data_IF_691248165683
#
_entry.id   IF_691248165683
#
_cell.length_a   1.000
_cell.length_b   1.000
_cell.length_c   1.000
_cell.angle_alpha   90.00
_cell.angle_beta   90.00
_cell.angle_gamma   90.00
#
_symmetry.space_group_name_H-M   'P 1'
#
loop_
_entity.id
_entity.type
_entity.pdbx_description
1 polymer ?
#
# COMPACT_ATOMS: atom_id res chain seq x y z
N UNK A 1 -12.93 22.99 -14.46
CA UNK A 1 -12.97 22.81 -13.00
C UNK A 1 -11.57 22.64 -12.44
N UNK A 2 -11.41 23.45 -11.32
CA UNK A 2 -10.42 23.88 -11.04
C UNK A 2 -9.25 22.77 -10.44
N UNK A 3 -8.13 23.18 -10.64
CA UNK A 3 -7.26 21.95 -10.89
C UNK A 3 -6.87 21.17 -9.12
N UNK A 4 -7.37 22.45 -8.56
CA UNK A 4 -7.34 22.03 -7.01
C UNK A 4 -8.16 21.40 -6.44
N UNK A 5 -9.42 20.59 -6.72
CA UNK A 5 -10.11 19.99 -6.82
C UNK A 5 -10.37 18.79 -7.31
N UNK A 6 -9.33 18.12 -8.48
CA UNK A 6 -8.58 17.41 -8.69
C UNK A 6 -7.82 17.08 -7.50
N UNK A 7 -6.49 17.25 -7.64
CA UNK A 7 -5.76 16.89 -6.75
C UNK A 7 -6.24 16.50 -5.44
N UNK A 8 -6.99 17.39 -4.78
CA UNK A 8 -7.85 16.58 -3.67
C UNK A 8 -8.57 15.78 -3.88
N UNK A 9 -9.28 15.61 -4.54
CA UNK A 9 -10.27 14.39 -4.78
C UNK A 9 -9.20 12.94 -5.06
N UNK A 10 -8.23 13.08 -5.63
CA UNK A 10 -7.09 11.79 -6.01
C UNK A 10 -6.94 12.05 -4.74
N UNK A 11 -5.82 12.77 -3.52
CA UNK A 11 -5.09 12.39 -2.55
C UNK A 11 -6.02 11.49 -0.92
N UNK A 12 -7.51 11.99 -1.36
CA UNK A 12 -8.52 11.23 -0.09
C UNK A 12 -8.49 9.64 -1.21
N UNK A 13 -8.54 9.47 -2.32
CA UNK A 13 -8.46 8.37 -2.71
C UNK A 13 -7.30 7.17 -2.98
N UNK A 14 -6.15 7.60 -2.93
CA UNK A 14 -4.97 7.20 -2.86
C UNK A 14 -4.52 7.41 -0.97
N UNK A 15 -5.11 8.08 0.04
CA UNK A 15 -4.64 7.63 1.10
C UNK A 15 -5.78 6.40 1.53
N UNK A 16 -6.93 6.56 1.38
CA UNK A 16 -8.01 5.27 1.32
C UNK A 16 -7.57 3.96 0.52
N UNK A 17 -7.21 4.01 -0.01
CA UNK A 17 -6.40 2.62 -1.17
C UNK A 17 -4.89 2.23 -0.48
N UNK A 18 -4.44 3.06 0.12
CA UNK A 18 -3.28 2.92 0.80
C UNK A 18 -3.28 2.19 2.33
N UNK A 19 -4.59 2.93 2.76
CA UNK A 19 -4.56 2.34 3.63
C UNK A 19 -5.04 0.69 3.97
N UNK A 20 -6.43 0.51 2.58
CA UNK A 20 -7.10 -0.70 2.88
C UNK A 20 -5.88 -1.63 2.42
N UNK A 21 -4.65 -1.35 1.62
CA UNK A 21 -4.19 -2.07 1.06
C UNK A 21 -2.56 -2.69 2.36
N UNK A 22 -2.41 -1.68 3.28
CA UNK A 22 -1.79 -1.89 4.44
C UNK A 22 -2.70 -2.78 5.37
N UNK A 23 -3.94 -2.51 5.10
CA UNK A 23 -4.50 -3.71 6.20
C UNK A 23 -4.74 -4.73 5.64
N UNK A 24 -4.62 -4.99 4.31
CA UNK A 24 -5.16 -6.61 3.60
C UNK A 24 -3.32 -6.98 3.96
N UNK A 25 -2.51 -6.14 3.67
CA UNK A 25 -1.27 -6.75 3.61
C UNK A 25 -0.54 -7.13 5.32
N UNK A 26 -1.08 -6.38 5.96
CA UNK A 26 -1.13 -7.12 7.78
C UNK A 26 -2.22 -8.23 7.95
N UNK A 27 -3.11 -8.27 7.51
CA UNK A 27 -4.12 -9.90 7.62
C UNK A 27 -3.75 -10.83 6.88
N UNK A 28 -2.28 -10.84 5.78
CA UNK A 28 -1.99 -11.60 4.78
C UNK A 28 -0.85 -11.93 5.41
N UNK A 29 -0.14 -11.20 5.93
CA UNK A 29 1.08 -11.74 7.03
C UNK A 29 0.71 -12.51 8.63
N UNK A 30 -0.59 -12.04 8.90
CA UNK A 30 -1.24 -12.98 10.33
C UNK A 30 -1.70 -14.54 9.68
N UNK A 31 -2.47 -14.14 8.18
CA UNK A 31 -2.84 -15.50 8.35
C UNK A 31 -1.59 -16.29 7.65
N UNK A 32 -0.42 -16.06 7.19
CA UNK A 32 0.45 -16.84 6.81
C UNK A 32 1.09 -17.28 7.72
N UNK A 33 1.10 -16.31 9.00
CA UNK A 33 2.16 -17.05 9.96
C UNK A 33 1.26 -17.90 10.74
N UNK A 34 -0.46 -17.84 10.56
CA UNK A 34 -1.60 -19.10 11.44
C UNK A 34 -0.87 -20.41 10.79
N UNK A 35 -0.91 -20.13 9.39
CA UNK A 35 -0.54 -21.74 8.17
C UNK A 35 0.32 -22.50 8.76
N UNK A 36 1.39 -21.51 9.07
CA UNK A 36 2.79 -21.97 9.54
C UNK A 36 3.12 -23.16 10.89
N UNK A 37 2.21 -21.99 11.50
CA UNK A 37 1.59 -22.82 13.13
C UNK A 37 0.75 -24.22 12.79
N UNK A 38 -0.25 -23.75 12.42
CA UNK A 38 -1.04 -25.05 11.72
C UNK A 38 0.11 -26.25 11.14
N UNK A 39 0.32 -26.35 10.36
CA UNK A 39 0.67 -27.44 8.97
C UNK A 39 2.35 -27.71 10.39
N UNK A 40 2.56 -26.67 11.41
CA UNK A 40 3.29 -27.46 12.14
C UNK A 40 3.20 -28.22 13.26
N UNK A 41 1.81 -28.24 13.59
CA UNK A 41 0.74 -28.89 15.15
C UNK A 41 0.29 -29.97 14.14
N UNK A 42 0.24 -29.85 12.56
CA UNK A 42 -0.48 -31.52 12.09
C UNK A 42 0.48 -32.07 11.92
N UNK A 43 1.79 -31.31 11.74
CA UNK A 43 3.02 -32.40 11.15
C UNK A 43 3.40 -33.04 12.39
N UNK A 44 3.25 -32.49 13.72
CA UNK A 44 3.39 -33.01 14.93
C UNK A 44 2.62 -34.32 15.62
N UNK A 45 1.15 -33.77 15.06
CA UNK A 45 0.49 -34.62 15.62
C UNK A 45 -0.13 -36.01 14.89
N UNK A 46 0.37 -35.80 13.63
CA UNK A 46 -0.33 -36.59 12.84
C UNK A 46 1.66 -37.66 11.82
N UNK A 47 1.63 -38.39 12.10
CA UNK A 47 2.73 -39.57 11.76
C UNK A 47 2.14 -39.63 10.55
N UNK A 48 1.01 -40.45 10.19
CA UNK A 48 0.51 -40.94 8.79
C UNK A 48 0.77 -40.23 7.78
N UNK A 49 -0.19 -40.84 6.67
CA UNK A 49 -0.12 -40.40 5.44
C UNK A 49 -1.01 -39.04 5.15
N UNK A 50 -2.01 -39.09 6.15
CA UNK A 50 -2.65 -37.80 6.07
C UNK A 50 -2.18 -35.89 6.48
N UNK A 51 -1.37 -36.22 7.91
CA UNK A 51 -1.11 -35.65 8.00
C UNK A 51 0.33 -34.95 6.81
N UNK A 52 0.85 -35.47 6.48
CA UNK A 52 2.20 -35.29 5.25
C UNK A 52 1.29 -34.56 3.90
N UNK A 53 0.40 -34.91 3.34
CA UNK A 53 -0.39 -34.87 2.63
C UNK A 53 -1.29 -33.07 2.87
N UNK A 54 -1.70 -32.95 3.86
CA UNK A 54 -2.23 -31.78 4.54
C UNK A 54 -0.81 -30.42 4.35
N UNK A 55 0.21 -31.42 4.93
CA UNK A 55 1.46 -30.19 5.18
C UNK A 55 1.48 -29.44 3.63
N UNK A 56 1.90 -30.86 2.95
CA UNK A 56 2.51 -29.85 1.55
C UNK A 56 0.92 -29.25 0.65
N UNK A 57 0.21 -29.02 1.40
CA UNK A 57 -0.91 -28.15 0.65
C UNK A 57 -0.92 -27.00 1.50
N UNK A 58 -0.34 -26.86 2.71
CA UNK A 58 -0.22 -25.31 3.40
C UNK A 58 0.81 -25.00 2.67
N UNK A 59 1.81 -25.78 2.89
CA UNK A 59 2.93 -25.47 1.76
C UNK A 59 3.23 -24.84 0.38
N UNK A 60 2.44 -25.55 -0.26
CA UNK A 60 1.66 -25.51 -1.52
C UNK A 60 1.06 -23.63 -1.81
N UNK A 61 0.21 -23.55 -0.75
CA UNK A 61 -0.65 -22.79 -0.59
C UNK A 61 0.13 -21.17 -0.22
N UNK A 62 1.28 -21.71 0.58
CA UNK A 62 2.32 -20.18 1.44
C UNK A 62 3.29 -20.22 0.53
N UNK A 63 3.71 -20.87 -0.93
CA UNK A 63 4.45 -20.55 -1.95
C UNK A 63 3.43 -19.45 -2.82
N UNK A 64 2.44 -19.68 -2.91
CA UNK A 64 1.49 -18.83 -4.03
C UNK A 64 1.18 -17.82 -2.86
N UNK A 65 1.01 -18.12 -1.69
CA UNK A 65 0.91 -16.45 -0.73
C UNK A 65 1.52 -15.71 -0.60
N UNK A 66 3.12 -16.05 -0.97
CA UNK A 66 4.15 -15.16 -0.52
C UNK A 66 4.12 -14.32 -1.96
N UNK A 67 3.59 -14.64 -3.43
CA UNK A 67 3.72 -14.21 -4.49
C UNK A 67 2.96 -12.87 -4.30
N UNK A 68 1.63 -13.55 -3.79
CA UNK A 68 0.65 -12.17 -3.75
C UNK A 68 1.09 -11.15 -2.73
N UNK A 69 1.30 -11.40 -1.27
CA UNK A 69 1.84 -10.45 -0.79
C UNK A 69 2.91 -9.83 -1.31
N UNK A 70 3.76 -10.31 -2.08
CA UNK A 70 4.78 -9.45 -2.59
C UNK A 70 4.33 -8.16 -3.71
N UNK A 71 3.42 -9.30 -4.66
CA UNK A 71 2.35 -7.74 -5.62
C UNK A 71 1.61 -7.01 -4.92
N UNK A 72 1.19 -7.34 -3.46
CA UNK A 72 0.28 -6.41 -2.38
C UNK A 72 1.91 -5.14 -2.22
N UNK A 73 2.61 -5.72 -1.52
CA UNK A 73 3.95 -4.73 -1.36
C UNK A 73 4.13 -3.82 -2.13
N UNK A 74 4.55 -3.69 -3.91
CA UNK A 74 4.97 -3.41 -4.40
C UNK A 74 3.75 -2.28 -5.26
N UNK A 75 2.94 -2.95 -4.53
CA UNK A 75 1.31 -1.76 -4.84
C UNK A 75 1.17 -0.71 -4.07
N UNK A 76 1.48 -1.20 -2.67
CA UNK A 76 1.59 0.05 -1.74
C UNK A 76 2.75 0.47 -2.10
N UNK A 77 3.53 0.59 -1.90
CA UNK A 77 5.25 0.86 -2.05
C UNK A 77 5.00 2.09 -3.61
N UNK A 78 4.31 1.54 -4.26
CA UNK A 78 3.68 2.29 -5.45
C UNK A 78 2.85 3.74 -5.13
N UNK A 79 1.99 3.04 -4.36
CA UNK A 79 1.07 3.90 -3.98
C UNK A 79 1.43 5.39 -2.90
N UNK A 80 2.28 4.91 -2.37
CA UNK A 80 3.15 5.57 -1.36
C UNK A 80 4.27 6.38 -2.00
N UNK A 81 4.64 5.98 -2.99
CA UNK A 81 5.50 6.84 -4.25
C UNK A 81 4.89 8.15 -4.53
N UNK A 82 3.56 7.67 -5.61
CA UNK A 82 2.52 8.61 -5.85
C UNK A 82 1.85 9.62 -4.92
N UNK A 83 1.44 9.17 -4.19
CA UNK A 83 1.10 9.98 -2.92
C UNK A 83 2.26 11.32 -2.51
N UNK A 84 3.56 10.72 -2.45
CA UNK A 84 4.71 11.95 -2.50
C UNK A 84 4.79 12.77 -3.58
N UNK A 85 4.99 12.42 -4.19
CA UNK A 85 4.97 13.06 -5.75
C UNK A 85 3.75 14.06 -6.31
N UNK A 86 2.88 13.63 -5.66
CA UNK A 86 1.42 14.65 -5.52
C UNK A 86 1.59 15.55 -4.55
N UNK A 87 2.10 15.40 -3.05
CA UNK A 87 1.99 16.00 -1.98
C UNK A 87 3.12 17.12 -2.79
N UNK A 88 4.31 16.61 -3.11
CA UNK A 88 5.43 17.51 -3.19
C UNK A 88 5.04 18.49 -4.24
N UNK A 89 4.53 18.09 -5.28
CA UNK A 89 4.37 19.21 -6.69
C UNK A 89 3.08 20.17 -6.43
N UNK A 90 1.84 19.96 -5.06
CA UNK A 90 0.76 20.63 -4.72
C UNK A 90 2.22 21.74 -3.95
N UNK A 91 2.71 21.38 -2.83
CA UNK A 91 3.74 22.58 -2.10
C UNK A 91 4.69 23.44 -3.20
N UNK A 92 4.89 22.99 -4.47
CA UNK A 92 5.92 23.55 -5.29
C UNK A 92 5.11 24.17 -6.26
N UNK A 93 3.82 24.00 -6.27
CA UNK A 93 2.67 25.15 -7.46
C UNK A 93 2.14 25.75 -6.32
N UNK A 94 1.67 25.77 -5.18
CA UNK A 94 1.71 27.08 -3.91
C UNK A 94 2.71 27.56 -3.68
N UNK A 95 4.31 27.62 -3.86
CA UNK A 95 5.31 28.52 -3.61
C UNK A 95 5.28 29.08 -4.39
N UNK A 96 5.19 28.46 -5.71
CA UNK A 96 5.60 29.28 -6.81
C UNK A 96 4.19 30.32 -7.24
N UNK A 97 3.31 30.10 -6.74
CA UNK A 97 1.68 30.86 -6.93
C UNK A 97 2.35 32.26 -5.74
N UNK A 98 2.81 31.67 -4.54
CA UNK A 98 3.02 33.17 -3.81
C UNK A 98 4.14 34.05 -4.46
N UNK A 99 5.44 33.51 -4.80
CA UNK A 99 6.02 34.30 -5.85
C UNK A 99 5.51 35.07 -7.21
N UNK A 100 4.51 34.67 -7.95
CA UNK A 100 3.53 35.49 -8.45
C UNK A 100 3.04 36.24 -8.11
N UNK A 101 1.90 36.24 -6.70
CA UNK A 101 1.11 37.21 -6.05
C UNK A 101 2.17 38.16 -5.57
N UNK A 102 3.45 37.83 -4.99
CA UNK A 102 3.95 38.65 -3.91
C UNK A 102 4.76 39.88 -5.19
N UNK A 103 5.51 39.58 -6.61
CA UNK A 103 5.72 40.31 -7.06
C UNK A 103 4.98 41.52 -8.32
N UNK A 104 3.87 40.71 -8.61
CA UNK A 104 2.57 41.44 -9.57
C UNK A 104 2.26 42.63 -8.96
N UNK A 105 2.18 42.26 -7.50
CA UNK A 105 0.84 43.10 -6.71
C UNK A 105 2.13 44.08 -6.50
N UNK A 106 3.67 44.53 -5.87
CA UNK A 106 4.18 45.75 -6.42
C UNK A 106 4.63 46.56 -7.66
N UNK A 107 4.74 45.37 -8.72
CA UNK A 107 4.86 46.27 -9.91
C UNK A 107 3.45 47.09 -10.07
N UNK A 108 2.16 46.64 -9.85
CA UNK A 108 1.24 46.81 -10.74
C UNK A 108 0.32 48.45 -9.26
N UNK A 109 1.22 48.75 -8.35
CA UNK A 109 1.20 49.45 -7.01
C UNK A 109 1.45 50.46 -7.14
N UNK A 110 2.68 51.09 -8.11
CA UNK A 110 3.65 52.20 -8.70
C UNK A 110 2.88 52.59 -9.90
#
# INVERSE_FOLDING_TARGET
MPEDILLKVSSESLTKTLNNLEQHLAAMELAYKESEDIGSRVARSMVAGAGRAFVAKIENWQRGYRSVMAEYKDLTDSVQYTSRVMADTADEAETHMDLWTGDVYDLLSK
#
